data_IF_197588069905
#
_entry.id   IF_197588069905
#
_cell.length_a   1.000
_cell.length_b   1.000
_cell.length_c   1.000
_cell.angle_alpha   90.00
_cell.angle_beta   90.00
_cell.angle_gamma   90.00
#
_symmetry.space_group_name_H-M   'P 1'
#
loop_
_entity.id
_entity.type
_entity.pdbx_description
1 polymer ?
#
# COMPACT_ATOMS: atom_id res chain seq x y z
N UNK A 1 -7.62 17.79 12.78
CA UNK A 1 -8.12 16.57 12.63
C UNK A 1 -6.61 16.07 11.45
N UNK A 2 -6.94 14.25 11.90
CA UNK A 2 -5.89 13.54 10.92
C UNK A 2 -7.33 12.79 10.69
N UNK A 3 -6.33 12.16 9.01
CA UNK A 3 -7.37 10.97 8.52
C UNK A 3 -6.39 10.04 8.34
N UNK A 4 -6.64 8.63 9.08
CA UNK A 4 -6.46 6.99 8.83
C UNK A 4 -7.19 6.51 7.79
N UNK A 5 -6.82 5.71 7.04
CA UNK A 5 -6.98 4.63 6.11
C UNK A 5 -6.79 3.64 7.06
N UNK A 6 -8.06 2.15 6.77
CA UNK A 6 -8.29 1.40 7.94
C UNK A 6 -8.11 -0.19 6.78
N UNK A 7 -7.24 -0.95 6.89
CA UNK A 7 -7.01 -2.09 6.27
C UNK A 7 -8.36 -3.40 6.11
N UNK A 8 -8.46 -3.19 6.75
CA UNK A 8 -10.05 -3.82 7.64
C UNK A 8 -11.37 -3.79 7.28
N UNK A 9 -11.83 -2.56 7.76
CA UNK A 9 -12.95 -1.45 7.33
C UNK A 9 -13.23 -0.72 5.73
N UNK A 10 -12.02 -1.81 4.53
CA UNK A 10 -11.30 -0.31 4.12
C UNK A 10 -12.03 1.00 4.24
N UNK A 11 -11.72 1.66 5.27
CA UNK A 11 -12.16 2.76 5.42
C UNK A 11 -11.83 3.86 5.40
N UNK A 12 -12.14 5.32 5.33
CA UNK A 12 -10.89 6.29 5.55
C UNK A 12 -11.96 6.97 7.08
N UNK A 13 -11.12 6.97 8.29
CA UNK A 13 -11.22 7.70 8.93
C UNK A 13 -11.02 9.17 9.51
N UNK A 14 -11.77 9.59 10.02
CA UNK A 14 -11.44 11.40 10.71
C UNK A 14 -11.52 11.49 12.33
N UNK A 15 -10.05 11.46 12.68
CA UNK A 15 -9.70 11.83 14.28
C UNK A 15 -9.37 13.32 14.56
N UNK A 16 -9.92 13.81 15.80
CA UNK A 16 -9.59 15.03 16.21
C UNK A 16 -8.44 14.93 16.63
N UNK A 17 -7.60 15.94 17.25
CA UNK A 17 -5.89 16.00 17.11
C UNK A 17 -6.24 15.41 19.07
N UNK A 18 -6.90 14.98 20.17
CA UNK A 18 -7.34 14.52 20.64
C UNK A 18 -7.67 12.92 20.31
N UNK A 19 -8.08 12.35 19.40
CA UNK A 19 -8.36 10.71 18.97
C UNK A 19 -9.70 10.93 19.29
N UNK A 20 -11.07 11.24 19.26
CA UNK A 20 -12.12 11.55 18.87
C UNK A 20 -12.53 11.09 17.34
N UNK A 21 -13.65 10.15 17.40
CA UNK A 21 -13.56 9.98 15.88
C UNK A 21 -14.36 11.20 15.28
N UNK A 22 -14.32 11.69 14.30
CA UNK A 22 -15.45 12.67 13.76
C UNK A 22 -16.18 12.31 12.39
N UNK A 23 -15.31 11.59 11.66
CA UNK A 23 -16.17 10.79 10.42
C UNK A 23 -15.80 9.81 10.23
N UNK A 24 -16.13 8.89 9.44
CA UNK A 24 -16.05 7.78 8.89
C UNK A 24 -16.36 7.43 6.83
N UNK A 25 -15.69 7.82 5.88
CA UNK A 25 -16.35 7.55 4.70
C UNK A 25 -15.84 5.92 4.38
N UNK A 26 -16.95 5.74 3.85
CA UNK A 26 -17.01 3.81 3.23
C UNK A 26 -16.52 4.13 1.62
N UNK A 27 -15.60 3.02 1.59
CA UNK A 27 -14.99 2.96 -0.15
C UNK A 27 -16.62 2.47 -1.27
N UNK A 28 -16.84 2.19 -2.52
CA UNK A 28 -17.84 1.91 -3.50
C UNK A 28 -18.06 0.20 -2.65
N UNK A 29 -19.32 -0.19 -2.84
CA UNK A 29 -19.58 -1.23 -2.64
C UNK A 29 -18.42 -2.47 -2.84
N UNK A 30 -18.36 -2.34 -4.17
CA UNK A 30 -17.31 -3.69 -4.76
C UNK A 30 -15.93 -3.51 -3.58
N UNK A 31 -16.15 -2.66 -3.01
CA UNK A 31 -14.84 -2.76 -1.95
C UNK A 31 -15.09 -3.53 -0.51
N UNK A 32 -16.16 -3.03 -0.22
CA UNK A 32 -16.40 -3.79 1.09
C UNK A 32 -16.78 -5.53 0.69
N UNK A 33 -15.89 -6.04 1.99
CA UNK A 33 -15.84 -7.45 2.24
C UNK A 33 -17.00 -7.99 2.50
N UNK A 34 -17.43 -8.89 1.57
CA UNK A 34 -18.88 -9.64 1.71
C UNK A 34 -19.13 -11.51 2.48
N UNK A 35 -19.58 -11.99 3.25
CA UNK A 35 -19.83 -13.17 3.00
C UNK A 35 -20.88 -13.64 3.22
N UNK A 36 -21.77 -14.61 2.75
CA UNK A 36 -22.64 -14.86 2.57
C UNK A 36 -23.72 -13.74 2.17
N UNK A 37 -23.27 -13.02 1.19
CA UNK A 37 -24.28 -11.65 0.65
C UNK A 37 -24.41 -10.63 2.06
N UNK A 38 -23.62 -10.78 2.73
CA UNK A 38 -23.67 -9.36 3.66
C UNK A 38 -21.99 -8.99 4.18
N UNK A 39 -22.24 -7.88 4.49
CA UNK A 39 -20.76 -7.42 5.12
C UNK A 39 -20.50 -7.84 6.17
N UNK A 40 -19.19 -8.55 6.01
CA UNK A 40 -18.07 -8.73 7.13
C UNK A 40 -16.80 -8.47 7.03
N UNK A 41 -16.25 -8.23 7.99
CA UNK A 41 -15.00 -6.98 8.85
C UNK A 41 -13.85 -8.30 9.21
N UNK A 42 -14.70 -8.91 9.18
CA UNK A 42 -13.68 -9.78 10.45
C UNK A 42 -11.97 -10.55 9.90
N UNK A 43 -10.87 -10.94 10.61
CA UNK A 43 -9.96 -11.02 10.29
C UNK A 43 -10.25 -12.60 10.33
N UNK A 44 -9.02 -13.33 9.37
CA UNK A 44 -8.68 -14.63 9.21
C UNK A 44 -8.01 -15.45 9.88
N UNK A 45 -7.77 -14.40 10.88
CA UNK A 45 -7.02 -15.23 12.01
C UNK A 45 -7.46 -14.59 13.71
N UNK A 46 -8.49 -15.24 13.94
CA UNK A 46 -9.33 -14.25 15.08
C UNK A 46 -8.39 -14.73 16.62
N UNK A 47 -8.36 -13.88 16.97
CA UNK A 47 -7.87 -13.88 18.58
C UNK A 47 -8.19 -15.30 19.18
N UNK A 48 -7.36 -15.91 20.17
CA UNK A 48 -7.56 -16.91 21.10
C UNK A 48 -9.50 -16.87 21.60
N UNK A 49 -9.81 -17.63 21.13
CA UNK A 49 -11.58 -18.06 21.56
C UNK A 49 -12.44 -17.62 20.76
N UNK A 50 -12.10 -16.51 19.86
CA UNK A 50 -12.66 -16.59 18.61
C UNK A 50 -12.89 -16.99 17.61
N UNK A 51 -14.27 -17.22 16.60
CA UNK A 51 -14.79 -18.07 15.53
C UNK A 51 -14.18 -17.22 14.49
N UNK A 52 -13.49 -18.26 13.62
CA UNK A 52 -13.03 -18.06 12.56
C UNK A 52 -14.37 -17.53 11.62
N UNK A 53 -13.95 -16.94 10.67
CA UNK A 53 -14.87 -16.24 9.76
C UNK A 53 -15.45 -17.58 9.08
N UNK A 54 -16.97 -17.32 8.26
CA UNK A 54 -17.30 -18.32 7.32
C UNK A 54 -17.93 -17.68 6.22
N UNK A 55 -17.49 -18.07 5.02
CA UNK A 55 -16.27 -18.85 4.53
C UNK A 55 -14.99 -17.93 5.52
N UNK A 56 -13.69 -18.61 5.07
CA UNK A 56 -12.50 -17.76 5.77
C UNK A 56 -12.38 -16.83 5.21
N UNK A 57 -12.61 -17.06 3.63
CA UNK A 57 -12.22 -15.39 2.56
C UNK A 57 -13.44 -15.23 2.23
N UNK A 58 -13.25 -14.09 2.16
CA UNK A 58 -14.86 -12.66 1.36
C UNK A 58 -15.28 -13.48 0.38
N UNK A 59 -16.23 -13.33 -0.03
CA UNK A 59 -16.69 -13.67 -1.53
C UNK A 59 -16.23 -13.01 -2.29
N UNK A 60 -16.27 -11.61 -2.04
CA UNK A 60 -16.18 -10.21 -3.12
C UNK A 60 -15.94 -9.21 -1.83
N UNK A 61 -15.56 -8.13 -2.84
CA UNK A 61 -14.66 -6.63 -2.36
C UNK A 61 -13.16 -7.13 -1.56
N UNK A 62 -12.33 -6.16 -0.50
CA UNK A 62 -11.28 -6.53 -0.87
C UNK A 62 -10.69 -7.91 0.24
N UNK A 63 -9.84 -8.08 -0.04
CA UNK A 63 -9.40 -9.92 0.57
C UNK A 63 -8.69 -9.31 1.80
N UNK A 64 -8.83 -10.45 2.78
CA UNK A 64 -8.19 -10.48 3.97
C UNK A 64 -7.18 -9.61 4.50
N UNK A 65 -6.97 -9.42 5.14
CA UNK A 65 -5.14 -8.19 5.10
C UNK A 65 -5.18 -7.73 4.15
N UNK A 66 -5.72 -7.43 3.00
CA UNK A 66 -5.09 -6.01 1.58
C UNK A 66 -6.40 -5.38 1.48
N UNK A 67 -6.46 -4.58 2.38
CA UNK A 67 -7.78 -3.22 2.12
C UNK A 67 -6.86 -2.60 1.88
N UNK A 68 -7.25 -0.70 2.48
CA UNK A 68 -6.54 0.46 1.73
C UNK A 68 -5.54 0.64 2.89
N UNK A 69 -4.67 0.53 2.07
CA UNK A 69 -3.17 0.01 2.70
C UNK A 69 -2.50 1.73 2.44
N UNK A 70 -2.37 2.26 1.15
CA UNK A 70 -1.65 3.32 0.81
C UNK A 70 -3.22 4.86 1.42
N UNK A 71 -2.59 5.69 1.74
CA UNK A 71 -3.24 6.89 1.67
C UNK A 71 -2.31 8.47 2.00
N UNK A 72 -2.87 9.18 0.97
CA UNK A 72 -2.28 10.65 0.97
C UNK A 72 -2.84 11.55 0.73
N UNK A 73 -2.75 12.83 1.43
CA UNK A 73 -3.27 14.28 0.97
C UNK A 73 -2.61 14.96 -0.40
N UNK A 74 -3.16 14.96 -1.09
CA UNK A 74 -2.67 15.85 -2.69
C UNK A 74 -1.58 17.20 -1.90
N UNK A 75 -0.60 17.43 -2.47
CA UNK A 75 0.04 19.08 -2.36
C UNK A 75 -1.06 19.50 -1.57
N UNK A 76 -1.94 20.16 -2.74
CA UNK A 76 -2.87 21.54 -2.61
C UNK A 76 -3.83 21.24 -1.50
N UNK A 77 -3.76 20.35 -0.77
CA UNK A 77 -4.67 19.91 -0.09
C UNK A 77 -5.87 19.68 -0.77
N UNK A 78 -6.55 19.67 -1.68
CA UNK A 78 -7.79 19.46 -2.22
C UNK A 78 -8.13 18.04 -2.47
N UNK A 79 -7.29 17.03 -2.64
CA UNK A 79 -7.58 15.55 -2.57
C UNK A 79 -6.97 14.72 -1.97
N UNK A 80 -7.70 13.16 -1.14
CA UNK A 80 -7.27 12.74 -0.46
C UNK A 80 -6.96 11.35 -1.59
N UNK A 81 -5.56 10.53 -1.89
CA UNK A 81 -5.98 9.23 -2.88
C UNK A 81 -5.66 8.27 -1.87
N UNK A 82 -6.77 6.93 -1.53
CA UNK A 82 -6.11 5.87 -0.98
C UNK A 82 -6.49 4.95 -1.83
N UNK A 83 -5.50 3.47 -1.54
CA UNK A 83 -4.71 2.72 -2.48
C UNK A 83 -5.30 1.52 -1.96
N UNK A 84 -5.83 0.38 -2.38
CA UNK A 84 -6.31 -1.05 -2.00
C UNK A 84 -4.48 -1.23 -2.30
N UNK A 85 -4.07 -2.37 -0.85
CA UNK A 85 -2.79 -3.08 -1.07
C UNK A 85 -2.95 -4.05 -2.42
N UNK A 86 -4.04 -4.60 -2.51
CA UNK A 86 -4.69 -5.72 -3.41
C UNK A 86 -5.78 -5.41 -4.71
N UNK A 87 -5.78 -6.56 -5.57
CA UNK A 87 -6.81 -6.39 -6.12
C UNK A 87 -7.83 -7.09 -5.38
N UNK A 88 -9.50 -6.26 -5.89
CA UNK A 88 -10.67 -6.92 -5.06
C UNK A 88 -10.70 -8.58 -5.45
N UNK A 89 -11.12 -9.09 -4.80
CA UNK A 89 -11.88 -10.53 -4.99
C UNK A 89 -12.08 -11.27 -6.19
N UNK A 90 -13.28 -10.03 -6.86
CA UNK A 90 -13.90 -10.21 -7.87
C UNK A 90 -12.96 -9.45 -9.04
N UNK A 91 -11.83 -9.13 -8.68
CA UNK A 91 -10.94 -8.69 -9.71
C UNK A 91 -9.79 -9.12 -9.85
N UNK A 92 -10.01 -10.90 -9.44
CA UNK A 92 -8.46 -11.73 -9.32
C UNK A 92 -8.15 -11.69 -8.16
N UNK A 93 -8.57 -11.10 -6.83
CA UNK A 93 -7.25 -10.58 -5.77
C UNK A 93 -7.64 -12.09 -5.16
N UNK A 94 -8.39 -13.29 -5.81
CA UNK A 94 -8.57 -14.17 -4.68
C UNK A 94 -7.04 -15.35 -5.28
N UNK A 95 -5.86 -15.04 -5.68
CA UNK A 95 -4.94 -15.59 -6.43
C UNK A 95 -3.51 -14.34 -6.19
N UNK A 96 -2.70 -15.00 -6.32
CA UNK A 96 -1.05 -14.42 -6.31
C UNK A 96 -0.98 -14.47 -7.12
N UNK A 97 -1.18 -14.48 -8.76
CA UNK A 97 -1.29 -14.45 -9.82
C UNK A 97 -1.97 -13.90 -10.70
N UNK A 98 -2.96 -13.50 -10.24
CA UNK A 98 -4.38 -12.67 -10.97
C UNK A 98 -4.58 -10.98 -10.44
N UNK A 99 -3.85 -10.96 -8.75
CA UNK A 99 -4.14 -9.77 -8.14
C UNK A 99 -3.42 -8.83 -8.50
N UNK A 100 -2.97 -8.72 -9.98
CA UNK A 100 -2.38 -7.09 -10.58
C UNK A 100 -3.56 -6.01 -10.48
N UNK A 101 -4.86 -6.26 -10.37
CA UNK A 101 -4.91 -5.14 -10.73
C UNK A 101 -5.33 -4.58 -9.51
N UNK A 102 -5.37 -3.60 -8.78
CA UNK A 102 -5.70 -2.37 -7.46
C UNK A 102 -6.46 -1.36 -7.79
N UNK A 103 -7.24 -0.90 -6.89
CA UNK A 103 -7.99 0.50 -6.99
C UNK A 103 -7.18 1.48 -6.20
N UNK A 104 -7.29 2.91 -7.08
CA UNK A 104 -6.92 4.01 -6.44
C UNK A 104 -8.23 4.85 -6.29
N UNK A 105 -8.65 5.60 -5.20
CA UNK A 105 -10.16 6.33 -5.14
C UNK A 105 -9.14 7.69 -4.57
N UNK A 106 -10.03 8.72 -5.32
CA UNK A 106 -9.56 9.87 -5.95
C UNK A 106 -10.79 10.53 -4.86
N UNK A 107 -10.92 11.48 -3.44
CA UNK A 107 -11.71 11.66 -2.35
C UNK A 107 -11.48 13.41 -2.77
N UNK A 108 -12.36 14.32 -3.00
CA UNK A 108 -13.20 15.72 -2.72
C UNK A 108 -12.64 15.75 -1.46
N UNK A 109 -11.76 16.98 -0.75
CA UNK A 109 -11.66 17.29 0.34
C UNK A 109 -12.49 18.41 0.89
N UNK A 110 -13.83 19.09 0.11
CA UNK A 110 -13.69 20.35 0.24
C UNK A 110 -14.48 20.38 1.26
N UNK A 111 -15.49 19.33 1.96
CA UNK A 111 -16.41 18.84 2.85
C UNK A 111 -15.38 17.52 3.74
N UNK A 112 -14.53 17.97 4.49
CA UNK A 112 -13.68 16.71 5.32
C UNK A 112 -14.83 16.37 6.26
N UNK A 113 -15.66 16.48 6.70
CA UNK A 113 -16.98 15.57 7.76
C UNK A 113 -17.67 14.87 6.21
N UNK A 114 -18.09 15.20 5.00
CA UNK A 114 -18.35 14.19 3.76
C UNK A 114 -17.22 14.11 2.84
N UNK A 115 -16.23 13.13 3.39
CA UNK A 115 -15.55 13.36 1.40
C UNK A 115 -16.31 12.48 0.26
N UNK A 116 -16.19 13.09 -0.43
CA UNK A 116 -16.87 12.52 -1.71
C UNK A 116 -15.58 12.17 -2.72
N UNK A 117 -16.38 10.40 -3.63
CA UNK A 117 -15.63 9.92 -4.23
C UNK A 117 -15.44 11.03 -5.68
N UNK A 118 -14.60 11.54 -5.96
CA UNK A 118 -14.06 12.12 -7.26
C UNK A 118 -13.51 11.35 -8.06
N UNK A 119 -12.85 10.17 -7.96
CA UNK A 119 -12.59 9.70 -9.63
C UNK A 119 -12.38 8.35 -8.75
N UNK A 120 -12.32 7.10 -9.31
CA UNK A 120 -11.77 5.63 -9.67
C UNK A 120 -11.06 5.33 -10.83
N UNK A 121 -9.69 4.65 -10.20
CA UNK A 121 -8.92 3.86 -11.02
C UNK A 121 -8.32 2.94 -10.77
N UNK A 122 -8.54 1.94 -11.93
CA UNK A 122 -7.56 0.79 -12.10
C UNK A 122 -6.19 1.32 -11.80
N UNK A 123 -5.50 0.70 -11.07
CA UNK A 123 -3.81 0.41 -10.76
C UNK A 123 -3.32 -0.97 -10.90
N UNK A 124 -2.52 -0.86 -11.88
CA UNK A 124 -1.67 -2.54 -12.14
C UNK A 124 -0.16 -2.03 -11.11
N UNK A 125 -0.53 -3.15 -9.99
CA UNK A 125 0.38 -3.68 -9.25
C UNK A 125 1.92 -3.85 -10.00
N UNK A 126 3.15 -4.15 -9.76
CA UNK A 126 4.28 -4.84 -10.15
C UNK A 126 4.41 -6.21 -10.36
N UNK A 127 4.79 -6.97 -11.29
CA UNK A 127 5.23 -8.11 -11.57
C UNK A 127 6.09 -8.57 -11.27
N UNK A 128 6.47 -10.02 -11.00
CA UNK A 128 7.80 -10.29 -11.03
C UNK A 128 7.96 -11.88 -10.81
N UNK A 129 9.00 -12.55 -11.06
CA UNK A 129 9.48 -13.67 -10.83
C UNK A 129 10.16 -14.21 -9.78
N UNK A 130 9.40 -15.47 -9.15
CA UNK A 130 10.06 -16.04 -7.89
C UNK A 130 11.11 -17.24 -8.19
N UNK A 131 11.51 -17.66 -7.24
CA UNK A 131 12.90 -18.32 -7.73
C UNK A 131 12.77 -19.32 -8.58
N UNK A 132 11.57 -19.71 -8.53
CA UNK A 132 10.54 -20.80 -9.30
C UNK A 132 10.30 -21.20 -10.76
N UNK A 133 10.51 -19.17 -11.32
CA UNK A 133 10.13 -19.03 -12.21
C UNK A 133 8.42 -18.24 -12.65
N UNK A 134 7.41 -18.84 -11.41
CA UNK A 134 6.63 -18.51 -11.10
C UNK A 134 6.08 -16.99 -11.21
N UNK A 135 4.95 -16.48 -11.77
CA UNK A 135 4.38 -15.24 -11.83
C UNK A 135 4.08 -14.69 -10.70
N UNK A 136 4.44 -13.41 -9.37
CA UNK A 136 4.11 -13.26 -8.76
C UNK A 136 3.49 -11.42 -8.96
N UNK A 137 2.67 -10.88 -7.79
CA UNK A 137 2.47 -9.59 -7.91
C UNK A 137 2.91 -9.23 -6.49
N UNK A 138 3.59 -8.25 -6.88
CA UNK A 138 4.35 -7.38 -5.72
C UNK A 138 3.23 -6.39 -5.18
N UNK A 139 2.66 -6.16 -3.52
CA UNK A 139 1.59 -5.87 -2.98
C UNK A 139 2.18 -4.54 -3.14
N UNK A 140 0.92 -3.54 -3.36
CA UNK A 140 1.22 -2.12 -2.54
C UNK A 140 1.37 -1.90 -1.07
N UNK A 141 2.40 -1.05 -0.36
CA UNK A 141 2.84 -0.77 0.32
C UNK A 141 2.90 0.64 1.40
N UNK A 142 2.90 1.37 0.56
CA UNK A 142 2.24 3.14 0.76
C UNK A 142 2.58 3.90 -0.32
N UNK A 143 2.01 4.88 -0.61
CA UNK A 143 2.00 5.74 -1.43
C UNK A 143 2.45 7.21 -0.75
N UNK A 144 3.01 8.08 -1.80
CA UNK A 144 2.92 9.87 -1.57
C UNK A 144 2.02 10.33 -2.61
N UNK A 145 1.24 11.12 -2.69
CA UNK A 145 0.49 11.98 -3.67
C UNK A 145 1.79 13.28 -3.54
N UNK A 146 1.63 13.12 -5.20
CA UNK A 146 2.11 14.24 -6.19
C UNK A 146 1.13 15.16 -7.05
N UNK A 147 0.11 14.74 -6.99
CA UNK A 147 -1.05 15.73 -7.70
C UNK A 147 -2.43 14.61 -7.23
N UNK A 148 -3.40 15.51 -8.01
CA UNK A 148 -4.82 14.86 -8.20
C UNK A 148 -4.49 13.03 -8.93
N UNK A 149 -3.14 13.13 -9.89
CA UNK A 149 -3.82 12.88 -11.15
C UNK A 149 -2.02 11.82 -11.16
N UNK A 150 -1.16 11.97 -10.23
CA UNK A 150 -0.03 11.24 -10.06
C UNK A 150 0.25 10.83 -8.50
N UNK A 151 0.79 9.53 -8.63
CA UNK A 151 1.34 9.36 -6.59
C UNK A 151 2.67 8.23 -7.04
N UNK A 152 3.31 8.48 -5.91
CA UNK A 152 4.54 7.62 -5.71
C UNK A 152 3.56 6.62 -4.98
N UNK A 153 3.94 5.12 -5.47
CA UNK A 153 3.46 3.95 -5.21
C UNK A 153 4.64 3.02 -4.48
N UNK A 154 5.00 2.79 -3.38
CA UNK A 154 5.62 1.37 -2.88
C UNK A 154 5.39 0.07 -2.87
N UNK A 155 5.88 -0.56 -3.49
CA UNK A 155 5.43 -1.60 -3.52
C UNK A 155 6.73 -3.07 -3.44
N UNK A 156 5.91 -4.33 -2.87
CA UNK A 156 7.33 -5.36 -2.28
C UNK A 156 6.91 -6.73 -2.66
N UNK A 157 7.66 -7.36 -2.33
CA UNK A 157 7.20 -8.86 -2.23
C UNK A 157 7.15 -9.08 -0.82
N UNK A 158 6.66 -10.35 -0.34
CA UNK A 158 6.40 -10.26 0.52
C UNK A 158 7.60 -12.13 1.32
N UNK A 159 7.61 -12.38 2.20
CA UNK A 159 8.55 -13.37 2.99
C UNK A 159 10.18 -13.68 3.41
N UNK A 160 10.32 -12.47 2.47
CA UNK A 160 11.82 -12.20 2.64
C UNK A 160 12.40 -10.92 2.85
N UNK A 161 13.52 -11.08 3.87
CA UNK A 161 14.36 -10.13 4.69
C UNK A 161 14.82 -10.15 6.15
N UNK A 162 15.61 -9.37 6.70
CA UNK A 162 15.63 -9.42 8.05
C UNK A 162 14.38 -9.50 8.88
N UNK A 163 14.76 -10.87 10.17
CA UNK A 163 14.61 -11.81 10.49
C UNK A 163 13.33 -12.49 9.90
N UNK A 164 13.16 -12.60 8.96
CA UNK A 164 12.29 -13.60 8.34
C UNK A 164 13.34 -15.07 7.36
N UNK A 165 12.90 -16.12 7.03
CA UNK A 165 13.31 -17.14 6.93
C UNK A 165 14.15 -17.19 5.15
N UNK A 166 13.11 -16.17 4.27
CA UNK A 166 13.53 -15.93 3.06
C UNK A 166 14.92 -14.28 3.50
N UNK A 167 15.73 -14.24 2.59
CA UNK A 167 16.81 -13.36 3.31
C UNK A 167 16.99 -12.45 2.16
N UNK A 168 16.26 -13.01 0.71
CA UNK A 168 16.60 -11.95 -0.64
C UNK A 168 15.36 -11.27 -1.01
N UNK A 169 14.58 -10.42 -1.17
CA UNK A 169 13.91 -9.71 -1.54
C UNK A 169 13.71 -9.09 -3.49
N UNK A 170 13.00 -10.17 -3.85
CA UNK A 170 12.98 -9.96 -5.35
C UNK A 170 12.39 -9.03 -6.15
N UNK A 171 11.69 -8.01 -4.80
CA UNK A 171 10.94 -7.05 -5.70
C UNK A 171 10.60 -6.21 -4.61
N UNK A 172 11.29 -5.05 -4.12
CA UNK A 172 10.91 -3.52 -3.64
C UNK A 172 11.13 -2.28 -4.08
N UNK A 173 10.20 -1.62 -4.45
CA UNK A 173 10.37 -0.34 -5.64
C UNK A 173 9.71 0.51 -5.54
N UNK A 174 9.82 1.78 -5.50
CA UNK A 174 8.82 3.18 -5.77
C UNK A 174 8.65 2.79 -7.20
N UNK A 175 7.49 2.78 -7.53
CA UNK A 175 6.65 3.63 -8.72
C UNK A 175 6.43 4.78 -8.84
N UNK A 176 6.16 5.25 -9.88
CA UNK A 176 5.23 6.55 -10.42
C UNK A 176 4.25 5.81 -10.89
N UNK A 177 2.90 6.30 -10.28
CA UNK A 177 1.90 6.17 -10.72
C UNK A 177 1.19 7.50 -11.53
N UNK A 178 0.22 7.02 -12.57
CA UNK A 178 0.20 8.16 -13.47
C UNK A 178 -1.30 7.55 -13.96
N UNK A 179 -1.94 8.82 -13.72
CA UNK A 179 -3.71 8.70 -13.46
C UNK A 179 -4.25 9.04 -15.09
N UNK A 180 -3.51 10.19 -15.71
CA UNK A 180 -3.84 10.92 -16.42
C UNK A 180 -4.70 10.38 -17.62
N UNK A 181 -4.38 9.31 -18.13
CA UNK A 181 -4.93 8.35 -19.36
C UNK A 181 -5.72 7.78 -18.81
N UNK A 182 -5.92 7.26 -17.38
CA UNK A 182 -6.37 6.37 -16.77
C UNK A 182 -8.20 6.75 -17.34
N UNK A 183 -8.89 5.24 -17.78
CA UNK A 183 -10.27 5.24 -17.68
C UNK A 183 -10.90 6.04 -15.99
N UNK A 184 -11.47 6.86 -15.67
CA UNK A 184 -12.30 6.70 -14.74
C UNK A 184 -13.47 6.21 -14.51
N UNK A 185 -13.82 5.15 -13.07
CA UNK A 185 -14.61 4.38 -13.23
C UNK A 185 -15.31 4.75 -12.28
N UNK A 186 -15.03 5.96 -11.37
CA UNK A 186 -16.43 6.43 -10.33
C UNK A 186 -17.68 6.53 -10.45
N UNK A 187 -18.78 5.86 -9.32
CA UNK A 187 -19.89 5.96 -9.95
C UNK A 187 -20.45 5.37 -11.13
N UNK A 188 -19.91 4.42 -12.03
CA UNK A 188 -19.46 3.13 -12.87
C UNK A 188 -20.70 2.65 -12.61
N UNK A 189 -20.37 1.12 -13.50
CA UNK A 189 -20.68 -0.12 -13.02
C UNK A 189 -20.29 -1.10 -12.28
N UNK A 190 -18.78 -0.23 -12.12
CA UNK A 190 -18.04 -1.25 -11.38
C UNK A 190 -17.64 -1.29 -9.86
N UNK A 191 -18.61 -0.29 -9.39
CA UNK A 191 -18.88 0.21 -8.02
C UNK A 191 -19.88 -1.16 -7.45
N UNK A 192 -20.26 -1.61 -8.09
CA UNK A 192 -20.92 -2.86 -7.81
C UNK A 192 -20.40 -4.43 -7.38
N UNK A 193 -20.34 -4.78 -6.62
CA UNK A 193 -19.63 -5.98 -6.14
C UNK A 193 -19.83 -7.24 -7.21
N UNK A 194 -20.85 -7.35 -7.79
CA UNK A 194 -21.69 -7.93 -9.27
C UNK A 194 -20.61 -7.90 -10.37
N UNK A 195 -20.29 -6.98 -10.36
CA UNK A 195 -19.89 -6.47 -11.71
C UNK A 195 -18.01 -6.04 -11.66
N UNK A 196 -17.17 -6.89 -11.56
CA UNK A 196 -15.78 -7.00 -11.90
C UNK A 196 -15.37 -6.14 -12.99
N UNK A 197 -14.22 -5.07 -12.53
CA UNK A 197 -13.20 -4.93 -14.03
C UNK A 197 -12.19 -5.47 -14.21
N UNK A 198 -11.74 -6.36 -13.48
CA UNK A 198 -10.51 -7.37 -13.77
C UNK A 198 -10.94 -8.62 -13.70
N UNK A 199 -12.03 -9.67 -13.97
CA UNK A 199 -12.15 -10.56 -13.05
C UNK A 199 -11.11 -11.25 -13.95
N UNK A 200 -10.34 -12.39 -13.20
CA UNK A 200 -9.48 -13.39 -13.14
C UNK A 200 -8.05 -12.52 -13.31
N UNK A 201 -7.82 -11.25 -13.28
CA UNK A 201 -6.74 -9.76 -13.52
C UNK A 201 -6.81 -10.06 -14.98
N UNK A 202 -7.78 -9.93 -15.83
CA UNK A 202 -8.22 -9.40 -17.27
C UNK A 202 -8.88 -8.19 -16.92
N UNK A 203 -8.49 -7.27 -17.29
CA UNK A 203 -8.94 -5.77 -17.33
C UNK A 203 -9.99 -5.51 -18.12
N UNK A 204 -11.82 -4.96 -17.97
CA UNK A 204 -12.66 -5.00 -18.90
C UNK A 204 -11.78 -4.12 -19.79
N UNK A 205 -12.31 -4.36 -21.51
CA UNK A 205 -11.83 -4.01 -22.55
C UNK A 205 -12.09 -2.64 -22.57
N UNK A 206 -13.18 -2.14 -22.16
CA UNK A 206 -13.51 -0.72 -21.74
C UNK A 206 -13.05 0.19 -21.25
N UNK A 207 -11.78 0.18 -20.34
CA UNK A 207 -11.02 0.28 -19.39
C UNK A 207 -9.79 0.29 -19.32
N UNK A 208 -8.85 1.79 -19.45
CA UNK A 208 -7.82 1.50 -19.41
C UNK A 208 -7.06 2.09 -18.19
N UNK A 209 -5.67 1.07 -17.58
CA UNK A 209 -5.51 1.14 -16.15
C UNK A 209 -4.45 2.53 -16.51
N UNK A 210 -4.17 2.78 -14.71
CA UNK A 210 -2.92 3.70 -15.07
C UNK A 210 -1.99 3.32 -15.35
N UNK A 211 -0.79 4.47 -15.55
CA UNK A 211 0.61 3.73 -16.19
C UNK A 211 1.00 3.66 -15.00
N UNK A 212 2.16 2.65 -14.77
CA UNK A 212 3.03 2.28 -13.92
C UNK A 212 4.47 2.48 -14.46
N UNK A 213 5.37 3.16 -13.64
CA UNK A 213 6.83 3.52 -14.26
C UNK A 213 7.52 3.02 -12.92
N UNK A 214 8.62 2.57 -13.26
CA UNK A 214 9.09 2.39 -12.01
C UNK A 214 10.35 3.35 -11.79
N UNK A 215 10.81 3.81 -10.44
CA UNK A 215 11.32 4.64 -10.19
C UNK A 215 13.12 4.59 -9.01
N UNK A 216 12.73 3.76 -7.82
CA UNK A 216 13.77 3.61 -6.96
C UNK A 216 13.47 2.52 -7.05
N UNK A 217 14.85 1.90 -7.04
CA UNK A 217 15.21 0.05 -6.95
C UNK A 217 15.44 0.17 -5.37
N UNK A 218 14.65 -0.19 -4.58
CA UNK A 218 15.24 -0.15 -2.83
C UNK A 218 16.15 -1.42 -2.56
N UNK A 219 16.55 -2.49 -3.95
CA UNK A 219 16.80 -3.64 -3.74
C UNK A 219 18.15 -3.33 -4.23
N UNK A 220 18.68 -2.04 -5.05
CA UNK A 220 20.03 -1.93 -5.54
C UNK A 220 20.82 -1.82 -5.38
N UNK A 221 22.12 -2.93 -5.14
CA UNK A 221 22.91 -3.22 -4.32
C UNK A 221 24.42 -2.35 -4.41
N UNK A 222 24.55 -1.33 -5.27
CA UNK A 222 25.59 -0.64 -5.24
C UNK A 222 25.40 0.70 -4.43
N UNK A 223 23.95 0.93 -4.56
CA UNK A 223 23.51 2.07 -3.58
C UNK A 223 23.34 1.69 -2.17
N UNK A 224 23.04 0.18 -1.96
CA UNK A 224 23.17 -0.40 -0.41
C UNK A 224 24.49 -0.51 0.16
N UNK A 225 25.34 -0.85 -0.78
CA UNK A 225 26.37 -1.16 0.07
C UNK A 225 27.57 0.35 0.32
N UNK A 226 27.14 1.36 -0.54
CA UNK A 226 27.74 2.52 0.22
C UNK A 226 27.23 3.27 1.50
N UNK A 227 26.53 2.17 2.26
CA UNK A 227 26.61 2.44 3.30
C UNK A 227 26.53 0.86 4.24
N UNK A 228 26.77 0.23 3.66
CA UNK A 228 27.07 -1.76 4.36
C UNK A 228 26.18 -2.17 4.43
N UNK A 229 24.77 -2.02 3.69
CA UNK A 229 23.51 -2.59 3.84
C UNK A 229 23.70 -3.37 2.04
N UNK A 230 22.62 -4.84 2.68
CA UNK A 230 22.51 -5.60 1.66
C UNK A 230 20.77 -5.87 1.43
N UNK A 231 20.57 -6.88 0.53
CA UNK A 231 19.37 -7.60 0.21
C UNK A 231 19.75 -9.24 -0.25
N UNK A 232 19.63 -9.81 0.95
CA UNK A 232 19.95 -11.13 0.45
C UNK A 232 20.78 -11.81 1.91
N UNK A 233 21.41 -13.00 1.17
CA UNK A 233 22.51 -13.34 2.32
C UNK A 233 23.76 -12.57 2.81
N UNK A 234 24.42 -12.93 3.77
CA UNK A 234 23.91 -13.56 5.24
C UNK A 234 22.83 -12.69 5.62
N UNK A 235 21.67 -13.12 6.34
CA UNK A 235 20.45 -12.92 6.65
C UNK A 235 20.81 -12.13 8.35
N UNK A 236 21.37 -10.76 8.27
CA UNK A 236 21.85 -9.85 9.54
C UNK A 236 21.33 -8.62 9.76
N UNK A 237 21.55 -7.78 10.96
CA UNK A 237 21.42 -6.67 10.58
C UNK A 237 21.49 -5.53 9.48
N UNK A 238 21.96 -5.96 8.81
CA UNK A 238 22.63 -5.30 7.77
C UNK A 238 21.90 -5.38 6.30
N UNK A 239 21.22 -6.70 6.30
CA UNK A 239 20.27 -7.26 5.38
C UNK A 239 18.86 -6.17 5.91
N UNK A 240 18.45 -5.78 4.25
CA UNK A 240 17.13 -4.74 4.86
C UNK A 240 15.91 -6.11 5.05
N UNK A 241 15.43 -5.43 5.85
CA UNK A 241 13.81 -5.54 7.01
C UNK A 241 12.94 -6.36 5.54
N UNK A 242 11.26 -6.89 5.67
CA UNK A 242 10.62 -7.06 4.50
C UNK A 242 10.38 -6.22 4.49
N UNK A 243 9.57 -5.20 5.25
CA UNK A 243 8.38 -4.27 5.42
C UNK A 243 9.01 -2.82 5.58
N UNK A 244 8.41 -2.24 4.06
CA UNK A 244 8.76 -1.16 3.84
C UNK A 244 7.35 -0.18 4.04
N UNK A 245 6.61 0.59 5.04
CA UNK A 245 5.40 0.89 4.63
C UNK A 245 5.38 2.42 5.72
N UNK A 246 6.07 3.09 5.24
CA UNK A 246 6.10 4.94 5.07
C UNK A 246 7.17 5.97 4.32
N UNK A 247 6.39 6.91 3.36
CA UNK A 247 7.21 7.52 2.85
C UNK A 247 6.80 9.26 3.17
N UNK A 248 7.86 9.68 2.53
CA UNK A 248 7.78 11.22 2.89
C UNK A 248 8.69 11.74 1.75
N UNK A 249 7.86 13.20 1.59
CA UNK A 249 8.85 13.68 0.23
C UNK A 249 8.90 15.28 1.08
N UNK A 250 10.22 15.63 0.97
CA UNK A 250 10.53 17.44 1.65
C UNK A 250 11.26 17.98 0.71
N UNK A 251 11.42 19.31 0.25
CA UNK A 251 11.94 20.22 -0.13
C UNK A 251 13.48 20.14 0.12
N UNK A 252 14.41 19.55 -0.65
CA UNK A 252 15.99 19.93 -0.52
C UNK A 252 16.35 21.72 -0.27
N UNK A 253 15.22 22.49 -0.18
CA UNK A 253 15.36 23.88 0.09
C UNK A 253 16.65 24.91 -0.49
N UNK A 254 17.22 24.00 -1.62
CA UNK A 254 18.41 24.79 -2.79
C UNK A 254 17.15 25.50 -3.90
N UNK A 255 17.56 26.90 -3.83
CA UNK A 255 17.22 27.70 -5.01
C UNK A 255 17.31 27.00 -6.29
N UNK A 256 18.67 26.44 -6.37
CA UNK A 256 19.18 26.12 -7.99
C UNK A 256 18.61 24.91 -7.95
N UNK A 257 18.01 23.95 -6.97
CA UNK A 257 17.25 22.78 -6.83
C UNK A 257 15.69 22.80 -6.68
N UNK A 258 15.18 23.61 -7.47
CA UNK A 258 13.52 24.16 -6.90
C UNK A 258 12.50 22.75 -7.13
N UNK A 259 13.07 21.55 -8.09
CA UNK A 259 11.92 20.64 -8.46
C UNK A 259 12.95 19.34 -7.69
N UNK A 260 13.94 19.22 -6.33
CA UNK A 260 14.82 18.42 -5.95
C UNK A 260 14.17 18.35 -4.45
N UNK A 261 13.93 17.48 -3.94
CA UNK A 261 13.33 16.92 -2.83
C UNK A 261 14.29 15.85 -2.08
N UNK A 262 13.95 15.64 -0.90
CA UNK A 262 14.35 14.46 -0.43
C UNK A 262 12.74 13.16 0.52
N UNK A 263 12.87 12.14 -0.33
CA UNK A 263 12.39 10.90 -0.30
C UNK A 263 13.04 10.23 0.65
N UNK A 264 12.29 10.26 1.78
CA UNK A 264 12.08 9.38 3.27
C UNK A 264 11.68 8.35 2.55
N UNK A 265 11.80 7.16 3.21
CA UNK A 265 11.38 5.73 2.71
C UNK A 265 11.81 5.22 4.56
N UNK A 266 10.71 4.64 5.20
CA UNK A 266 11.21 3.98 6.60
C UNK A 266 10.76 2.14 6.46
N UNK A 267 11.02 1.73 6.94
CA UNK A 267 10.96 0.31 7.11
C UNK A 267 9.72 -0.02 8.35
N UNK A 268 8.58 -0.89 8.52
CA UNK A 268 8.22 -1.49 9.58
C UNK A 268 8.73 -2.02 9.93
N UNK A 269 9.27 -2.45 11.19
CA UNK A 269 10.31 -3.69 11.70
C UNK A 269 9.35 -4.67 12.30
N UNK A 270 7.88 -4.33 12.16
CA UNK A 270 7.22 -5.95 12.78
C UNK A 270 7.61 -6.14 14.50
N UNK A 271 8.31 -4.86 14.81
CA UNK A 271 8.68 -4.56 16.42
C UNK A 271 9.50 -6.01 17.03
N UNK A 272 10.25 -6.20 15.52
CA UNK A 272 10.96 -8.01 16.31
C UNK A 272 12.29 -7.26 17.08
N UNK A 273 12.20 -7.82 18.07
CA UNK A 273 13.44 -7.38 19.46
C UNK A 273 13.69 -8.55 20.08
N UNK A 274 14.79 -8.61 20.33
CA UNK A 274 15.12 -10.12 21.71
C UNK A 274 14.86 -9.85 22.64
N UNK A 275 14.33 -8.56 23.45
CA UNK A 275 13.78 -8.02 24.45
C UNK A 275 12.85 -6.90 24.65
N UNK A 276 11.93 -7.54 23.72
CA UNK A 276 10.74 -6.58 23.62
C UNK A 276 9.52 -6.30 24.95
N UNK A 277 9.10 -5.50 25.34
CA UNK A 277 8.09 -5.51 26.24
C UNK A 277 6.30 -5.01 25.26
N UNK A 278 5.47 -5.34 25.37
CA UNK A 278 4.29 -4.63 25.25
C UNK A 278 3.10 -4.98 25.97
N UNK A 279 2.10 -3.98 26.33
CA UNK A 279 1.09 -4.83 26.90
C UNK A 279 1.24 -4.82 28.74
N UNK A 280 2.22 -4.83 29.15
CA UNK A 280 2.58 -5.26 30.63
C UNK A 280 3.20 -6.86 30.20
N UNK A 281 3.83 -7.26 29.48
CA UNK A 281 4.54 -8.57 29.23
C UNK A 281 5.81 -8.20 28.16
N UNK A 282 6.93 -9.07 28.84
CA UNK A 282 7.88 -9.08 27.99
C UNK A 282 7.27 -9.75 26.79
N UNK A 283 7.94 -9.70 25.25
CA UNK A 283 8.05 -10.81 24.05
C UNK A 283 9.56 -10.92 23.92
N UNK A 284 9.72 -11.99 22.74
CA UNK A 284 11.11 -11.83 22.13
C UNK A 284 10.40 -12.96 20.37
N UNK A 285 10.97 -12.37 19.49
CA UNK A 285 11.20 -12.48 18.05
C UNK A 285 11.58 -13.98 17.82
N UNK A 286 10.64 -14.96 17.45
CA UNK A 286 11.32 -16.36 17.04
C UNK A 286 12.70 -16.78 16.54
N UNK A 287 12.59 -15.92 15.46
CA UNK A 287 13.86 -16.10 14.80
C UNK A 287 15.08 -15.58 15.51
N UNK A 288 14.68 -14.74 16.76
CA UNK A 288 16.73 -14.39 17.10
C UNK A 288 16.75 -12.75 16.50
N UNK A 289 15.97 -12.20 15.85
CA UNK A 289 16.22 -11.20 15.24
C UNK A 289 16.16 -10.18 16.11
N UNK A 290 16.75 -8.62 15.86
CA UNK A 290 16.43 -7.26 16.23
C UNK A 290 16.75 -6.39 15.35
N UNK A 291 14.97 -6.11 14.35
CA UNK A 291 15.21 -5.51 13.43
C UNK A 291 15.52 -3.72 13.78
N UNK A 292 16.17 -3.26 13.15
CA UNK A 292 15.95 -1.53 13.59
C UNK A 292 14.83 -0.91 12.61
N UNK A 293 14.77 0.51 13.35
CA UNK A 293 14.36 1.18 12.68
C UNK A 293 14.87 2.05 11.64
N UNK A 294 14.87 1.94 10.45
CA UNK A 294 15.66 1.99 9.33
C UNK A 294 14.85 2.97 8.49
N UNK A 295 15.69 4.37 8.01
CA UNK A 295 15.13 5.36 6.69
C UNK A 295 16.37 4.94 6.35
N UNK A 296 15.98 5.09 4.70
CA UNK A 296 16.58 4.88 3.19
C UNK A 296 15.91 6.73 2.94
N UNK A 297 17.13 7.33 2.43
CA UNK A 297 16.94 8.83 2.44
C UNK A 297 17.33 8.84 0.73
N UNK A 298 16.26 9.58 -0.21
CA UNK A 298 17.09 10.03 -1.47
C UNK A 298 16.94 11.47 -1.68
N UNK A 299 17.78 11.60 -2.74
CA UNK A 299 17.61 13.13 -3.51
C UNK A 299 16.68 12.73 -4.34
N UNK A 300 15.83 13.30 -5.09
CA UNK A 300 15.19 12.90 -6.25
C UNK A 300 14.42 14.46 -6.68
N UNK A 301 14.70 14.54 -8.41
CA UNK A 301 13.75 15.49 -8.76
C UNK A 301 12.57 15.38 -9.33
N UNK A 302 11.52 15.53 -8.46
CA UNK A 302 9.86 15.56 -8.83
C UNK A 302 9.58 16.80 -9.48
N UNK A 303 9.40 17.20 -10.82
CA UNK A 303 9.28 18.45 -11.68
C UNK A 303 7.51 18.78 -11.05
N UNK A 304 7.55 19.93 -11.06
CA UNK A 304 6.38 20.50 -10.89
C UNK A 304 4.81 20.25 -9.76
N UNK A 305 6.06 19.76 -8.09
CA UNK A 305 5.67 19.34 -7.08
C UNK A 305 5.53 20.71 -6.30
N UNK A 306 6.32 21.19 -6.49
CA UNK A 306 6.68 22.93 -5.65
C UNK A 306 5.92 24.31 -6.34
N UNK A 307 4.90 23.56 -7.47
CA UNK A 307 4.31 24.56 -7.92
C UNK A 307 2.74 24.42 -7.92
N UNK A 308 2.44 23.54 -6.97
CA UNK A 308 0.98 23.64 -6.46
C UNK A 308 0.64 23.93 -5.07
#
# INVERSE_FOLDING_TARGET
>A
SMFISDEYGPNIYRFSADGHLLSATQPPAALVPMRHGTPNFASDNPGPGAAEPDPKDPDTGRQNNQGLEGMAMTPDGKFLIAVLQSAARQDGGDSGSTRQNTRALVYDTSDLAHLKLAHEYVVPLPVFKDAKGKTKVAAQSEIVALSDKSFLMLARDSGNGQGLKGDASLYRQVNVVDLSTATDIAGGAFDGADRPVAPKGVVDPSVTPAKLTPFIDINDSAELGRFGLHNGAPNDQDNLSEKWEAMSVVSVLDAKLPDDYFLFVANDNDFLAQDGFQVGAPYKAEDGANVDTMFLVYQVTLPGLAKK
#
